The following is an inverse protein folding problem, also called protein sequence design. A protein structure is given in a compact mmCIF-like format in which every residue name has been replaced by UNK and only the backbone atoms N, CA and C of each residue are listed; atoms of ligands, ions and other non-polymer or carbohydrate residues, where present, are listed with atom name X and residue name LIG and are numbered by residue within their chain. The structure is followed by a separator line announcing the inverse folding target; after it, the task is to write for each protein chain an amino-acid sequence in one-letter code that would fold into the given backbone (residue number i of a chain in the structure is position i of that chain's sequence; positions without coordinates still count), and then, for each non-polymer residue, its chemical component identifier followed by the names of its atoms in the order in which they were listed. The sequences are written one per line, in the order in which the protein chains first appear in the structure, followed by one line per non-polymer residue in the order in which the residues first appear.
data_IF_361989392480
#
_entry.id   IF_361989392480
#
_cell.length_a   1.000
_cell.length_b   1.000
_cell.length_c   1.000
_cell.angle_alpha   90.00
_cell.angle_beta   90.00
_cell.angle_gamma   90.00
#
_symmetry.space_group_name_H-M   'P 1'
#
loop_
_entity.id
_entity.type
_entity.pdbx_description
1 polymer ?
#
# COMPACT_ATOMS: atom_id res chain seq x y z
N UNK A 1 -34.41 25.89 -25.83
CA UNK A 1 -36.25 25.12 -25.93
C UNK A 1 -35.74 23.59 -26.26
N UNK A 2 -36.27 22.75 -25.32
CA UNK A 2 -35.67 21.44 -25.05
C UNK A 2 -35.69 20.97 -24.22
N UNK A 3 -36.76 20.88 -23.38
CA UNK A 3 -36.85 19.90 -22.06
C UNK A 3 -37.03 18.84 -22.24
N UNK A 4 -36.20 17.82 -21.53
CA UNK A 4 -36.50 16.66 -20.98
C UNK A 4 -36.01 16.16 -19.56
N UNK A 5 -37.14 16.66 -18.98
CA UNK A 5 -38.31 16.19 -17.35
C UNK A 5 -38.38 14.79 -18.03
N UNK A 6 -38.46 13.81 -17.05
CA UNK A 6 -38.14 13.39 -15.54
C UNK A 6 -37.75 11.96 -15.58
N UNK A 7 -37.05 11.13 -14.40
CA UNK A 7 -37.92 10.37 -13.28
C UNK A 7 -37.25 10.00 -12.56
N UNK A 8 -36.63 10.30 -10.81
CA UNK A 8 -36.95 9.31 -10.31
C UNK A 8 -37.26 10.17 -8.93
N UNK A 9 -37.91 9.67 -8.15
CA UNK A 9 -38.46 11.25 -6.75
C UNK A 9 -37.92 10.30 -6.20
N UNK A 10 -38.14 11.17 -4.67
CA UNK A 10 -37.11 10.59 -3.40
C UNK A 10 -36.04 10.60 -3.81
N UNK A 11 -35.39 11.89 -2.44
CA UNK A 11 -34.93 12.32 -1.15
C UNK A 11 -36.09 13.70 -1.33
N UNK A 12 -37.02 14.41 -0.36
CA UNK A 12 -37.23 15.42 -0.85
C UNK A 12 -36.21 15.90 0.67
N UNK A 13 -35.83 16.80 0.49
CA UNK A 13 -35.27 18.09 1.52
C UNK A 13 -35.23 17.37 3.16
N UNK A 14 -34.09 17.73 3.86
CA UNK A 14 -33.62 18.07 5.17
C UNK A 14 -32.14 18.38 5.12
N UNK A 15 -31.73 19.54 4.59
CA UNK A 15 -30.75 19.98 5.29
C UNK A 15 -30.48 21.48 5.64
N UNK A 16 -31.05 21.46 6.97
CA UNK A 16 -31.24 22.71 7.82
C UNK A 16 -30.13 22.75 8.25
N UNK A 17 -29.54 23.89 8.57
CA UNK A 17 -28.03 24.10 9.23
C UNK A 17 -27.73 23.42 10.32
N UNK A 18 -27.01 22.75 11.05
CA UNK A 18 -26.62 22.68 12.04
C UNK A 18 -24.96 22.43 12.16
N UNK A 19 -23.62 23.41 13.19
CA UNK A 19 -22.69 23.12 13.11
C UNK A 19 -21.91 21.75 13.02
N UNK A 20 -20.93 22.35 11.81
CA UNK A 20 -19.98 20.72 11.54
C UNK A 20 -19.64 20.85 13.18
N UNK A 21 -19.46 20.07 13.53
CA UNK A 21 -19.13 19.24 14.86
C UNK A 21 -17.49 18.60 14.50
N UNK A 22 -16.37 19.24 15.22
CA UNK A 22 -14.91 19.02 14.90
C UNK A 22 -14.96 17.22 15.27
N UNK A 23 -14.26 16.11 14.33
CA UNK A 23 -14.33 14.92 13.56
C UNK A 23 -13.54 14.58 14.90
N UNK A 24 -13.08 14.93 16.19
CA UNK A 24 -12.26 14.75 17.18
C UNK A 24 -13.31 13.56 18.08
N UNK A 25 -14.10 13.60 17.82
CA UNK A 25 -15.15 12.82 19.14
C UNK A 25 -15.87 11.36 18.46
N UNK A 26 -15.64 11.18 17.33
CA UNK A 26 -16.42 9.46 16.58
C UNK A 26 -14.95 8.68 16.74
N UNK A 27 -14.10 8.70 17.43
CA UNK A 27 -12.86 7.99 17.53
C UNK A 27 -12.94 6.95 19.46
N UNK A 28 -13.66 6.65 19.76
CA UNK A 28 -14.01 6.80 20.99
C UNK A 28 -15.10 6.15 21.86
N UNK A 29 -15.69 5.43 20.70
CA UNK A 29 -17.03 4.54 21.12
C UNK A 29 -17.05 3.71 19.83
N UNK A 30 -16.26 2.69 20.13
CA UNK A 30 -16.25 1.17 20.16
C UNK A 30 -16.13 0.45 21.04
N UNK A 31 -17.17 0.18 22.02
CA UNK A 31 -17.16 -0.99 22.81
C UNK A 31 -17.06 -2.17 22.07
N UNK A 32 -15.74 -2.40 21.96
CA UNK A 32 -15.39 -4.37 21.26
C UNK A 32 -14.42 -5.27 22.55
N UNK A 33 -15.36 -5.59 23.40
CA UNK A 33 -15.08 -7.03 23.91
C UNK A 33 -14.78 -7.94 22.24
N UNK A 34 -13.86 -8.02 21.92
CA UNK A 34 -13.30 -8.57 20.79
C UNK A 34 -11.62 -9.06 21.25
N UNK A 35 -11.36 -9.89 21.35
CA UNK A 35 -10.25 -10.83 22.21
C UNK A 35 -9.44 -10.76 21.46
N UNK A 36 -8.61 -10.02 23.02
CA UNK A 36 -6.99 -10.58 23.07
C UNK A 36 -6.53 -11.04 21.47
N UNK A 37 -6.28 -10.52 20.68
CA UNK A 37 -5.12 -11.07 19.34
C UNK A 37 -3.99 -10.65 19.72
N UNK A 38 -3.47 -11.41 20.38
CA UNK A 38 -2.01 -11.53 20.48
C UNK A 38 -1.28 -11.65 19.20
N UNK A 39 -0.71 -11.06 18.40
CA UNK A 39 -0.05 -10.86 17.40
C UNK A 39 1.33 -11.65 17.35
N UNK A 40 1.32 -11.95 18.73
CA UNK A 40 3.14 -12.26 19.45
C UNK A 40 2.80 -13.97 19.16
N UNK A 41 1.51 -15.14 19.09
CA UNK A 41 1.98 -15.96 18.73
C UNK A 41 2.32 -17.12 17.37
N UNK A 42 2.46 -16.20 16.30
CA UNK A 42 2.78 -16.57 15.05
C UNK A 42 4.92 -16.77 15.15
N UNK A 43 5.27 -16.94 15.46
CA UNK A 43 6.94 -16.68 15.19
C UNK A 43 7.55 -17.93 16.47
N UNK A 44 6.69 -18.63 16.81
CA UNK A 44 7.41 -18.90 18.46
C UNK A 44 7.43 -20.85 18.34
N UNK A 45 7.68 -21.37 17.07
CA UNK A 45 7.74 -22.46 16.28
C UNK A 45 8.44 -23.22 15.53
N UNK A 46 9.72 -23.39 15.61
CA UNK A 46 10.84 -24.07 14.54
C UNK A 46 11.70 -23.18 14.19
N UNK A 47 13.29 -23.75 14.84
CA UNK A 47 14.24 -23.82 14.18
C UNK A 47 14.75 -22.68 13.10
N UNK A 48 15.29 -21.65 14.17
CA UNK A 48 16.01 -20.28 13.33
C UNK A 48 17.24 -20.95 12.51
N UNK A 49 17.22 -21.50 11.68
CA UNK A 49 18.08 -21.51 10.11
C UNK A 49 17.17 -20.39 9.53
N UNK A 50 17.34 -19.76 8.70
CA UNK A 50 16.87 -18.54 8.17
C UNK A 50 17.28 -19.04 6.64
N UNK A 51 17.60 -20.49 6.39
CA UNK A 51 18.41 -20.92 5.09
C UNK A 51 17.08 -20.67 4.01
N UNK A 52 16.98 -19.33 3.40
CA UNK A 52 16.31 -18.84 2.11
C UNK A 52 16.32 -20.58 1.23
N UNK A 53 15.67 -20.91 0.58
CA UNK A 53 15.37 -21.64 -0.49
C UNK A 53 15.40 -21.16 -2.02
N UNK A 54 15.80 -21.84 -3.00
CA UNK A 54 15.51 -21.29 -4.16
C UNK A 54 14.46 -20.89 -4.71
N UNK A 55 13.18 -21.64 -4.14
CA UNK A 55 12.10 -21.89 -4.14
C UNK A 55 11.49 -19.83 -3.99
N UNK A 56 12.03 -19.67 -2.62
CA UNK A 56 11.54 -18.95 -2.35
C UNK A 56 11.95 -17.40 -2.43
N UNK A 57 13.36 -17.37 -3.14
CA UNK A 57 14.10 -16.70 -4.20
C UNK A 57 13.02 -16.45 -5.55
N UNK A 58 12.63 -17.56 -5.91
CA UNK A 58 11.78 -17.25 -7.58
C UNK A 58 10.74 -16.67 -6.88
N UNK A 59 9.92 -16.83 -5.69
CA UNK A 59 8.84 -16.44 -5.12
C UNK A 59 8.51 -14.80 -5.45
N UNK A 60 9.86 -14.42 -4.04
CA UNK A 60 10.49 -12.74 -4.37
C UNK A 60 10.54 -12.36 -5.04
N UNK A 61 11.02 -13.06 -6.50
CA UNK A 61 11.49 -12.14 -7.69
C UNK A 61 10.25 -12.36 -8.47
N UNK A 62 8.90 -13.00 -8.59
CA UNK A 62 7.80 -12.82 -9.00
C UNK A 62 7.34 -11.98 -8.89
N UNK A 63 7.02 -11.57 -7.77
CA UNK A 63 6.47 -10.53 -6.87
C UNK A 63 7.03 -9.26 -7.29
N UNK A 64 8.43 -9.05 -7.16
CA UNK A 64 9.07 -8.16 -7.69
C UNK A 64 9.04 -7.60 -8.84
N UNK A 65 8.50 -8.74 -9.98
CA UNK A 65 8.48 -9.02 -11.46
C UNK A 65 9.90 -8.68 -12.26
N UNK A 66 10.87 -9.15 -11.49
CA UNK A 66 12.15 -9.40 -12.00
C UNK A 66 12.59 -11.34 -12.54
N UNK A 67 12.92 -11.11 -13.97
CA UNK A 67 13.44 -12.12 -14.52
C UNK A 67 14.80 -12.77 -13.93
N UNK A 68 15.08 -13.78 -13.53
CA UNK A 68 16.86 -13.93 -12.88
C UNK A 68 16.89 -15.33 -13.76
N UNK A 69 18.17 -15.34 -13.85
CA UNK A 69 18.63 -16.71 -14.70
C UNK A 69 19.28 -17.80 -13.42
N UNK A 70 19.23 -18.87 -13.79
CA UNK A 70 19.59 -19.91 -12.92
C UNK A 70 21.01 -19.69 -11.99
N UNK A 71 21.62 -19.28 -12.09
CA UNK A 71 23.23 -19.11 -11.70
C UNK A 71 22.67 -17.65 -10.81
N UNK A 72 21.59 -16.97 -11.48
CA UNK A 72 21.34 -15.44 -10.40
C UNK A 72 20.47 -15.81 -8.97
N UNK A 73 19.84 -16.99 -9.60
CA UNK A 73 18.91 -17.42 -8.31
C UNK A 73 19.86 -17.92 -7.29
N UNK A 74 21.10 -19.11 -7.99
CA UNK A 74 21.52 -19.62 -6.67
C UNK A 74 22.50 -18.42 -6.13
N UNK A 75 23.24 -17.99 -6.54
CA UNK A 75 24.15 -16.23 -6.23
C UNK A 75 23.20 -15.41 -4.92
N UNK A 76 21.68 -15.63 -5.33
CA UNK A 76 21.00 -14.70 -4.72
C UNK A 76 20.42 -15.08 -3.61
N UNK A 77 20.42 -16.83 -3.65
CA UNK A 77 19.69 -17.50 -2.28
C UNK A 77 20.99 -17.06 -1.12
N UNK A 78 22.39 -17.59 -1.77
CA UNK A 78 23.36 -17.75 -0.66
C UNK A 78 24.00 -15.71 -0.14
N UNK A 79 23.73 -15.18 -0.75
CA UNK A 79 23.41 -13.65 -0.49
C UNK A 79 22.34 -12.99 0.49
N UNK A 80 21.35 -13.42 0.18
CA UNK A 80 20.15 -13.06 0.98
C UNK A 80 19.96 -13.44 2.08
N UNK A 81 20.30 -15.11 2.29
CA UNK A 81 20.87 -16.02 3.03
C UNK A 81 21.51 -15.10 4.58
N UNK A 82 22.99 -14.89 3.92
CA UNK A 82 23.94 -13.48 4.59
C UNK A 82 23.23 -12.54 5.39
N UNK A 83 21.91 -11.60 4.32
CA UNK A 83 21.96 -10.52 5.02
C UNK A 83 20.75 -11.03 5.92
N UNK A 84 19.83 -12.03 6.16
CA UNK A 84 19.41 -12.15 7.07
C UNK A 84 19.70 -12.39 7.97
N UNK A 85 20.86 -14.15 7.92
CA UNK A 85 22.09 -13.92 9.39
C UNK A 85 22.11 -12.52 10.35
N UNK A 86 22.68 -11.93 9.27
CA UNK A 86 23.51 -10.61 9.71
C UNK A 86 21.66 -9.74 10.55
N UNK A 87 20.77 -9.41 9.98
CA UNK A 87 19.75 -8.76 10.70
C UNK A 87 18.93 -9.90 11.56
N UNK A 88 19.41 -10.87 12.02
CA UNK A 88 19.10 -11.57 13.28
C UNK A 88 19.66 -11.00 14.57
N UNK A 89 20.83 -10.22 14.38
CA UNK A 89 21.12 -9.83 15.68
C UNK A 89 20.35 -8.55 16.10
N UNK A 90 19.40 -8.04 15.40
CA UNK A 90 18.62 -7.22 15.77
C UNK A 90 17.38 -7.53 17.06
N UNK A 91 16.99 -8.96 16.64
CA UNK A 91 16.74 -9.82 18.02
C UNK A 91 16.93 -10.03 19.25
N UNK A 92 18.58 -9.69 19.28
CA UNK A 92 19.50 -9.31 20.18
C UNK A 92 18.48 -8.52 21.63
N UNK A 93 18.04 -7.47 21.01
CA UNK A 93 17.61 -6.16 21.69
C UNK A 93 15.95 -5.86 22.26
N UNK A 94 15.78 -6.23 23.35
CA UNK A 94 14.34 -6.30 24.03
C UNK A 94 13.76 -4.68 23.41
N UNK A 95 12.30 -5.04 22.75
CA UNK A 95 11.60 -3.98 21.75
C UNK A 95 9.89 -3.83 22.72
N UNK A 96 9.90 -4.68 23.83
CA UNK A 96 8.56 -4.63 24.44
C UNK A 96 8.60 -3.29 24.79
N UNK A 97 7.30 -2.63 24.35
CA UNK A 97 6.83 -1.65 24.76
C UNK A 97 7.04 -0.49 24.22
N UNK A 98 8.27 -0.66 22.95
CA UNK A 98 8.46 0.51 22.08
C UNK A 98 7.71 0.47 21.06
N UNK A 99 6.94 1.74 20.98
CA UNK A 99 6.14 2.18 19.98
C UNK A 99 6.77 2.26 18.29
N UNK A 100 6.37 1.45 17.57
CA UNK A 100 7.09 1.76 16.01
C UNK A 100 7.19 3.07 15.48
N UNK A 101 8.56 3.57 14.98
CA UNK A 101 8.42 4.55 14.86
C UNK A 101 8.38 4.64 12.84
N UNK A 102 7.28 5.44 12.33
CA UNK A 102 6.63 5.24 11.35
C UNK A 102 7.24 6.32 10.11
N UNK A 103 7.20 7.50 10.70
CA UNK A 103 7.66 9.20 10.24
C UNK A 103 8.62 9.79 11.32
N UNK A 104 9.41 10.45 10.93
CA UNK A 104 10.59 11.16 11.81
C UNK A 104 9.31 12.74 12.06
N UNK A 105 8.62 12.90 11.64
CA UNK A 105 7.77 14.36 11.76
C UNK A 105 6.38 13.44 12.36
N UNK A 106 5.86 14.55 13.21
CA UNK A 106 4.52 14.38 13.54
C UNK A 106 3.51 14.35 12.38
N UNK A 107 2.94 13.26 12.85
CA UNK A 107 1.71 12.62 11.87
C UNK A 107 0.43 13.66 11.29
N UNK A 108 0.59 14.52 10.98
CA UNK A 108 -0.80 15.79 10.57
C UNK A 108 -0.91 15.37 9.55
N UNK A 109 -2.17 15.08 8.99
CA UNK A 109 -3.37 14.87 8.11
C UNK A 109 -3.42 16.25 7.40
N UNK A 110 -2.45 16.13 6.35
CA UNK A 110 -2.49 17.66 4.85
C UNK A 110 -3.16 17.35 3.97
N UNK A 111 -4.34 18.14 4.02
CA UNK A 111 -5.73 18.06 3.46
C UNK A 111 -5.33 19.03 1.83
N UNK A 112 -5.42 18.88 0.61
CA UNK A 112 -5.11 19.32 -0.56
C UNK A 112 -6.79 20.06 -0.81
N UNK A 113 -6.62 21.46 -0.69
CA UNK A 113 -7.92 22.18 -1.19
C UNK A 113 -8.96 20.98 -2.56
N UNK A 114 -9.78 21.17 -2.58
CA UNK A 114 -10.86 20.46 -3.83
C UNK A 114 -10.89 21.26 -5.06
N UNK A 115 -10.02 21.57 -5.77
CA UNK A 115 -10.23 22.89 -6.74
C UNK A 115 -9.55 22.34 -8.01
N UNK A 116 -10.08 22.32 -9.00
CA UNK A 116 -9.60 21.74 -10.36
C UNK A 116 -8.34 22.23 -11.01
N UNK A 117 -7.59 21.90 -11.13
CA UNK A 117 -6.19 21.88 -12.23
C UNK A 117 -5.94 21.44 -13.24
N UNK A 118 -6.02 22.22 -14.66
CA UNK A 118 -5.80 21.46 -15.74
C UNK A 118 -4.24 21.20 -15.91
N UNK A 119 -4.07 20.22 -16.69
CA UNK A 119 -2.58 19.95 -16.75
C UNK A 119 -2.57 20.00 -18.32
N UNK A 120 -1.24 20.68 -18.27
CA UNK A 120 -1.14 21.25 -19.79
C UNK A 120 -0.07 20.82 -20.65
N UNK A 121 0.80 19.83 -19.58
CA UNK A 121 2.16 18.97 -20.03
C UNK A 121 1.67 17.66 -20.93
N UNK A 122 1.02 17.74 -21.93
CA UNK A 122 0.45 16.86 -22.05
C UNK A 122 1.22 15.98 -23.43
N UNK A 123 1.93 16.74 -24.05
CA UNK A 123 3.09 16.53 -25.07
C UNK A 123 4.39 15.91 -24.20
N UNK A 124 4.96 16.80 -23.54
CA UNK A 124 5.84 16.54 -22.73
C UNK A 124 5.83 14.67 -21.65
N UNK A 125 4.52 14.77 -21.51
CA UNK A 125 4.49 13.73 -20.46
C UNK A 125 4.34 12.32 -21.74
N UNK A 126 3.68 12.46 -22.67
CA UNK A 126 3.54 11.41 -23.49
C UNK A 126 5.20 11.16 -24.93
N UNK A 127 6.00 12.07 -24.59
CA UNK A 127 7.04 12.07 -25.25
C UNK A 127 8.36 11.23 -24.44
N UNK A 128 7.80 10.97 -22.59
CA UNK A 128 8.56 9.97 -22.17
C UNK A 128 8.11 8.52 -22.20
N UNK A 129 7.28 8.47 -23.16
CA UNK A 129 6.21 6.85 -23.20
C UNK A 129 7.34 5.91 -24.23
N UNK A 130 7.56 4.45 -23.69
CA UNK A 130 8.43 3.74 -24.50
C UNK A 130 7.27 3.48 -25.98
N UNK A 131 6.13 3.23 -25.71
CA UNK A 131 5.36 2.81 -27.05
C UNK A 131 3.90 3.41 -26.76
N UNK A 132 3.93 4.10 -27.83
CA UNK A 132 2.26 5.37 -28.01
C UNK A 132 1.42 5.04 -29.39
N UNK A 133 -0.10 5.07 -29.37
CA UNK A 133 -1.04 5.01 -29.86
C UNK A 133 -1.71 6.37 -30.04
N UNK A 134 -1.63 7.57 -30.75
CA UNK A 134 -2.09 8.75 -30.79
C UNK A 134 -1.99 9.45 -29.33
N UNK A 135 -2.93 9.82 -28.66
CA UNK A 135 -2.94 9.87 -27.13
C UNK A 135 -2.81 9.12 -25.89
N UNK A 136 -2.53 7.60 -26.15
CA UNK A 136 -2.50 6.26 -25.26
C UNK A 136 -1.29 5.97 -25.22
N UNK A 137 -1.16 5.33 -24.36
CA UNK A 137 0.14 4.42 -23.77
C UNK A 137 -0.08 3.19 -24.30
N UNK A 138 0.19 2.46 -25.36
CA UNK A 138 0.60 0.84 -25.82
C UNK A 138 0.87 0.25 -24.85
N UNK A 139 -0.04 -0.79 -24.18
CA UNK A 139 0.58 -1.92 -23.69
C UNK A 139 -0.05 -3.46 -24.06
N UNK A 140 0.70 -4.27 -23.81
CA UNK A 140 0.15 -5.71 -24.24
C UNK A 140 -1.16 -6.03 -23.39
N UNK A 141 -1.65 -6.48 -24.04
CA UNK A 141 -3.16 -6.37 -24.32
C UNK A 141 -3.55 -7.42 -22.71
N UNK A 142 -4.40 -7.27 -21.32
CA UNK A 142 -4.51 -7.79 -20.43
C UNK A 142 -5.02 -9.13 -20.33
N UNK A 143 -5.28 -10.45 -20.89
CA UNK A 143 -5.98 -11.30 -20.93
C UNK A 143 -5.31 -12.99 -20.48
N UNK A 144 -6.51 -13.29 -20.09
CA UNK A 144 -5.61 -15.24 -19.52
C UNK A 144 -6.40 -15.78 -20.32
#
# INVERSE_FOLDING_TARGET
MGAWTSCNPGVSTFWQGGSIAPQAELYQRSDHSCARFSAVAYYRAGRLTMAVSIDDVRRVAALARLELSSGEQERLTTELSRILDYMEKLNELDTDGVEPTAHLTPDASVFRADESERFEALRELLSQAPDLRENYFRVPRIID
#
